data_IF_508220384120
#
_entry.id   IF_508220384120
#
_cell.length_a   1.000
_cell.length_b   1.000
_cell.length_c   1.000
_cell.angle_alpha   90.00
_cell.angle_beta   90.00
_cell.angle_gamma   90.00
#
_symmetry.space_group_name_H-M   'P 1'
#
loop_
_entity.id
_entity.type
_entity.pdbx_description
1 polymer ?
#
# COMPACT_ATOMS: atom_id res chain seq x y z
N UNK A 1 5.97 -17.97 8.32
CA UNK A 1 5.03 -17.82 9.07
C UNK A 1 4.39 -16.90 8.68
N UNK A 2 3.14 -16.79 8.48
CA UNK A 2 2.31 -16.17 8.39
C UNK A 2 2.02 -14.92 9.27
N UNK A 3 2.27 -13.78 9.13
CA UNK A 3 2.14 -12.91 10.57
C UNK A 3 0.16 -12.87 10.69
N UNK A 4 -0.22 -12.84 11.33
CA UNK A 4 -1.69 -13.04 11.80
C UNK A 4 -2.21 -11.26 12.37
N UNK A 5 -2.40 -10.90 11.53
CA UNK A 5 -2.85 -9.21 11.16
C UNK A 5 -3.94 -9.15 12.47
N UNK A 6 -4.49 -9.90 13.11
CA UNK A 6 -5.30 -9.85 14.54
C UNK A 6 -6.80 -9.20 14.07
N UNK A 7 -7.08 -9.68 13.13
CA UNK A 7 -8.65 -9.01 12.63
C UNK A 7 -9.54 -10.36 12.52
N UNK A 8 -10.66 -10.31 12.60
CA UNK A 8 -11.69 -11.48 12.39
C UNK A 8 -12.34 -11.13 11.13
N UNK A 9 -11.69 -10.27 9.68
CA UNK A 9 -12.20 -10.11 8.66
C UNK A 9 -11.50 -10.92 8.11
N UNK A 10 -9.85 -11.23 8.24
CA UNK A 10 -9.49 -11.69 7.56
C UNK A 10 -8.74 -10.56 6.10
N UNK A 11 -7.49 -10.88 5.67
CA UNK A 11 -6.78 -11.04 4.36
C UNK A 11 -7.82 -10.33 3.72
N UNK A 12 -7.60 -9.35 3.14
CA UNK A 12 -8.44 -8.84 1.44
C UNK A 12 -8.43 -9.45 0.11
N UNK A 13 -9.20 -10.39 0.05
CA UNK A 13 -8.90 -11.19 -1.46
C UNK A 13 -8.22 -10.36 -2.71
N UNK A 14 -7.20 -10.27 -3.43
CA UNK A 14 -6.59 -9.60 -4.17
C UNK A 14 -7.33 -10.74 -5.47
N UNK A 15 -8.61 -9.69 -6.12
CA UNK A 15 -9.36 -10.16 -7.10
C UNK A 15 -9.30 -10.01 -8.74
N UNK A 16 -10.07 -10.38 -9.55
CA UNK A 16 -9.41 -10.13 -10.94
C UNK A 16 -9.98 -8.57 -11.26
N UNK A 17 -11.26 -8.37 -10.58
CA UNK A 17 -11.79 -6.83 -10.73
C UNK A 17 -10.65 -5.53 -10.58
N UNK A 18 -11.36 -4.70 -10.79
CA UNK A 18 -10.62 -3.22 -10.28
C UNK A 18 -10.17 -3.15 -8.93
N UNK A 19 -8.73 -3.20 -7.99
CA UNK A 19 -8.80 -2.67 -6.65
C UNK A 19 -8.07 -0.99 -6.72
N UNK A 20 -7.71 -1.11 -5.54
CA UNK A 20 -7.22 0.07 -5.52
C UNK A 20 -5.99 0.15 -4.52
N UNK A 21 -4.95 0.50 -5.73
CA UNK A 21 -3.45 1.13 -4.56
C UNK A 21 -3.85 2.46 -3.76
N UNK A 22 -3.67 2.29 -2.43
CA UNK A 22 -3.75 3.15 -1.63
C UNK A 22 -2.27 3.80 -0.95
N UNK A 23 -2.23 4.79 -0.34
CA UNK A 23 -1.47 5.50 0.02
C UNK A 23 -1.26 6.71 0.36
N UNK A 24 -0.44 7.28 1.44
CA UNK A 24 -0.08 8.33 2.14
C UNK A 24 1.30 8.62 2.62
N UNK A 25 1.32 9.73 2.57
CA UNK A 25 2.97 10.32 2.94
C UNK A 25 2.58 11.12 4.07
N UNK A 26 3.69 11.55 5.67
CA UNK A 26 3.95 12.09 6.23
C UNK A 26 5.28 13.01 6.51
N UNK A 27 5.21 14.58 6.42
CA UNK A 27 6.81 14.82 6.66
C UNK A 27 7.28 14.77 8.18
N UNK A 28 6.12 14.18 8.83
CA UNK A 28 6.71 13.46 10.36
C UNK A 28 5.88 12.65 10.89
N UNK A 29 6.59 11.75 11.50
CA UNK A 29 6.03 10.32 12.26
C UNK A 29 4.89 10.46 13.02
N UNK A 30 4.25 11.82 12.54
CA UNK A 30 3.26 12.05 13.71
C UNK A 30 1.99 11.62 12.59
N UNK A 31 1.38 10.43 12.65
CA UNK A 31 0.24 9.74 12.10
C UNK A 31 -0.82 10.96 12.23
N UNK A 32 -0.82 11.66 13.00
CA UNK A 32 -2.24 12.60 13.50
C UNK A 32 -1.85 13.98 12.48
N UNK A 33 -0.72 14.12 12.07
CA UNK A 33 -0.32 15.31 11.44
C UNK A 33 -0.42 15.22 10.03
N UNK A 34 -1.73 15.29 10.06
CA UNK A 34 -1.96 16.20 8.40
C UNK A 34 -2.25 14.67 6.91
N UNK A 35 -2.64 13.72 7.39
CA UNK A 35 -2.65 12.81 5.76
C UNK A 35 -3.10 13.99 4.54
N UNK A 36 -3.59 15.12 4.75
CA UNK A 36 -4.47 15.76 3.78
C UNK A 36 -3.91 15.99 2.59
N UNK A 37 -4.52 15.91 1.63
CA UNK A 37 -4.31 16.15 0.12
C UNK A 37 -3.35 17.10 -0.24
N UNK A 38 -2.45 17.09 -0.66
CA UNK A 38 -2.20 15.86 -1.96
C UNK A 38 -1.06 14.89 -1.42
N UNK A 39 -0.43 14.42 0.17
CA UNK A 39 -0.25 13.44 0.69
C UNK A 39 -0.49 12.13 0.94
N UNK A 40 -2.11 11.95 0.12
CA UNK A 40 -2.61 10.81 0.08
C UNK A 40 -3.57 10.32 -1.30
N UNK A 41 -3.48 9.44 -1.76
CA UNK A 41 -4.27 9.36 -3.18
C UNK A 41 -5.22 7.81 -2.84
N UNK A 42 -5.73 7.51 -4.26
CA UNK A 42 -5.88 5.89 -4.24
C UNK A 42 -5.80 5.74 -5.95
N UNK A 43 -5.56 5.13 -6.68
CA UNK A 43 -5.28 4.49 -7.99
C UNK A 43 -5.87 3.11 -8.13
N UNK A 44 -6.98 3.19 -9.13
CA UNK A 44 -7.21 1.92 -9.74
C UNK A 44 -6.67 1.20 -10.50
N UNK A 45 -6.82 -0.19 -10.52
CA UNK A 45 -5.99 -0.90 -10.67
C UNK A 45 -6.26 -2.49 -10.65
N UNK A 46 -6.54 -3.11 -11.67
CA UNK A 46 -6.74 -4.47 -12.18
C UNK A 46 -5.15 -5.16 -11.76
N UNK A 47 -5.01 -6.04 -10.72
CA UNK A 47 -4.20 -5.80 -10.17
C UNK A 47 -3.50 -7.69 -11.13
N UNK A 48 -4.81 -9.00 -11.05
CA UNK A 48 -4.31 -9.30 -11.55
C UNK A 48 -4.34 -9.91 -13.33
N UNK A 49 -4.31 -8.55 -14.06
CA UNK A 49 -4.88 -8.71 -15.20
C UNK A 49 -3.34 -9.18 -15.68
N UNK A 50 -3.33 -10.01 -16.92
CA UNK A 50 -2.41 -10.66 -17.85
C UNK A 50 -2.00 -9.98 -18.58
N UNK A 51 -0.72 -9.38 -18.86
CA UNK A 51 -0.13 -8.78 -20.05
C UNK A 51 -0.92 -9.53 -21.27
N UNK A 52 -1.33 -8.77 -22.11
CA UNK A 52 -1.77 -9.50 -23.31
C UNK A 52 -0.86 -9.46 -24.30
N UNK A 53 0.54 -9.33 -23.95
CA UNK A 53 1.93 -9.41 -24.62
C UNK A 53 2.74 -9.60 -23.80
N UNK A 54 3.31 -11.05 -24.13
CA UNK A 54 4.66 -11.63 -23.21
C UNK A 54 5.96 -10.88 -23.40
N UNK A 55 5.41 -9.72 -22.39
CA UNK A 55 6.57 -8.87 -21.46
C UNK A 55 7.07 -9.06 -20.17
N UNK A 56 8.46 -9.64 -20.14
CA UNK A 56 8.85 -9.87 -18.81
C UNK A 56 9.44 -8.39 -18.24
N UNK A 57 8.05 -7.64 -18.22
CA UNK A 57 8.19 -6.22 -17.37
C UNK A 57 7.65 -6.30 -16.32
N UNK A 58 8.53 -6.23 -15.02
CA UNK A 58 8.29 -4.84 -13.82
C UNK A 58 7.36 -3.99 -13.93
N UNK A 59 5.83 -3.98 -13.60
CA UNK A 59 4.81 -2.54 -13.71
C UNK A 59 5.13 -1.63 -13.14
N UNK A 60 5.29 -0.70 -13.53
CA UNK A 60 5.61 0.60 -12.91
C UNK A 60 4.51 1.52 -12.81
N UNK A 61 3.77 2.46 -11.82
CA UNK A 61 3.00 3.18 -11.65
C UNK A 61 3.49 4.26 -11.05
N UNK A 62 2.95 5.75 -11.55
CA UNK A 62 3.40 6.90 -10.78
C UNK A 62 2.20 7.02 -10.07
N UNK A 63 2.05 6.75 -8.23
CA UNK A 63 1.10 6.74 -8.05
C UNK A 63 0.83 8.90 -7.61
N UNK A 64 2.02 9.64 -7.32
CA UNK A 64 1.91 11.06 -7.49
C UNK A 64 3.48 11.42 -7.32
N UNK A 65 3.72 12.42 -7.80
CA UNK A 65 5.65 12.99 -8.13
C UNK A 65 6.34 12.16 -6.72
N UNK A 66 6.19 11.99 -5.09
CA UNK A 66 6.74 11.72 -4.69
C UNK A 66 6.72 10.20 -4.69
N UNK A 67 5.86 9.59 -5.15
CA UNK A 67 5.65 7.93 -5.09
C UNK A 67 5.75 7.03 -6.04
N UNK A 68 6.77 6.53 -6.30
CA UNK A 68 6.44 5.41 -7.59
C UNK A 68 6.39 4.04 -7.05
N UNK A 69 5.87 3.36 -7.80
CA UNK A 69 5.46 1.69 -7.46
C UNK A 69 5.79 0.99 -8.39
N UNK A 70 6.61 -0.13 -8.34
CA UNK A 70 6.79 -0.95 -9.05
C UNK A 70 6.37 -2.18 -8.94
N UNK A 71 5.44 -3.50 -9.35
CA UNK A 71 5.11 -4.79 -8.97
C UNK A 71 5.38 -5.56 -9.95
N UNK A 72 5.57 -6.65 -9.61
CA UNK A 72 5.81 -8.52 -10.31
C UNK A 72 4.95 -9.08 -9.44
N UNK A 73 4.26 -9.98 -10.69
CA UNK A 73 3.40 -11.01 -10.70
C UNK A 73 4.36 -12.50 -10.80
N UNK A 74 4.28 -13.99 -9.33
CA UNK A 74 5.00 -14.82 -9.73
C UNK A 74 3.17 -15.60 -9.43
N UNK A 75 2.75 -16.20 -10.56
CA UNK A 75 1.64 -16.62 -10.76
C UNK A 75 1.58 -18.08 -9.84
N UNK A 76 2.87 -18.79 -10.08
CA UNK A 76 3.26 -20.17 -9.84
C UNK A 76 3.63 -20.25 -8.13
N UNK A 77 4.20 -19.53 -8.05
CA UNK A 77 4.09 -18.60 -6.50
C UNK A 77 3.15 -18.38 -5.47
N UNK A 78 2.03 -17.80 -5.72
CA UNK A 78 0.96 -16.96 -5.93
C UNK A 78 1.56 -15.89 -4.79
N UNK A 79 2.50 -15.05 -5.68
CA UNK A 79 3.29 -13.63 -4.53
C UNK A 79 3.43 -12.88 -5.41
N UNK A 80 3.03 -11.73 -5.08
CA UNK A 80 2.98 -10.48 -5.43
C UNK A 80 3.94 -9.79 -4.78
N UNK A 81 5.54 -9.25 -5.33
CA UNK A 81 6.42 -8.05 -4.96
C UNK A 81 6.08 -6.60 -5.31
N UNK A 82 6.07 -5.78 -4.19
CA UNK A 82 6.33 -4.65 -4.77
C UNK A 82 7.17 -3.79 -3.87
N UNK A 83 7.67 -2.96 -4.82
CA UNK A 83 9.24 -2.37 -4.57
C UNK A 83 8.24 -0.50 -4.27
N UNK A 84 8.66 0.25 -3.61
CA UNK A 84 8.20 1.72 -4.06
C UNK A 84 9.30 2.30 -3.32
N UNK A 85 9.66 3.64 -4.49
CA UNK A 85 10.53 4.57 -4.08
C UNK A 85 9.50 5.48 -3.77
N UNK A 86 9.87 6.39 -2.51
CA UNK A 86 9.32 7.56 -2.02
C UNK A 86 9.80 8.73 -1.50
N UNK A 87 9.89 9.95 -2.03
CA UNK A 87 10.34 10.66 -1.18
C UNK A 87 9.41 11.36 0.18
N UNK A 88 10.20 10.88 1.26
CA UNK A 88 8.99 11.04 2.48
C UNK A 88 10.20 11.52 3.43
N UNK A 89 10.17 12.41 4.51
CA UNK A 89 11.02 13.15 5.77
C UNK A 89 10.15 12.24 7.33
N UNK A 90 9.14 12.12 6.73
CA UNK A 90 8.36 11.06 7.90
C UNK A 90 8.29 9.60 7.63
N UNK A 91 6.63 9.18 7.95
CA UNK A 91 6.22 8.06 7.74
C UNK A 91 5.76 8.04 5.85
N UNK A 92 5.87 6.25 5.68
CA UNK A 92 5.33 6.37 3.94
C UNK A 92 4.08 5.03 4.55
N UNK A 93 3.03 5.03 3.92
CA UNK A 93 1.96 4.16 3.94
C UNK A 93 1.53 3.80 2.62
N UNK A 94 1.28 2.53 2.71
CA UNK A 94 1.09 1.88 1.37
C UNK A 94 -0.12 0.92 1.33
N UNK A 95 -1.13 0.30 0.70
CA UNK A 95 -2.36 -0.81 0.62
C UNK A 95 -2.77 -0.87 -0.08
N UNK A 96 -3.67 -1.99 -0.33
CA UNK A 96 -4.68 -2.31 -1.36
C UNK A 96 -5.70 -2.26 -0.76
N UNK A 97 -7.05 -1.76 -1.39
CA UNK A 97 -8.30 -1.42 -0.85
C UNK A 97 -9.20 -1.87 -2.09
N UNK A 98 -10.46 -2.69 -1.56
CA UNK A 98 -11.06 -2.58 -2.37
C UNK A 98 -12.01 -1.36 -3.03
N UNK A 99 -11.94 -0.09 -2.45
CA UNK A 99 -12.86 0.70 -2.57
C UNK A 99 -12.12 2.41 -2.95
N UNK A 100 -11.10 2.02 -2.51
CA UNK A 100 -9.77 3.31 -2.60
C UNK A 100 -10.00 4.14 -1.19
N UNK A 101 -10.17 3.66 -0.10
CA UNK A 101 -10.35 4.54 0.91
C UNK A 101 -9.49 3.57 2.06
N UNK A 102 -8.63 3.87 2.94
CA UNK A 102 -8.16 3.84 3.72
C UNK A 102 -8.52 2.84 4.74
N UNK A 103 -10.31 3.04 4.99
CA UNK A 103 -11.10 2.19 5.73
C UNK A 103 -11.28 0.41 5.09
N UNK A 104 -11.24 -0.32 5.33
CA UNK A 104 -11.36 -1.78 5.21
C UNK A 104 -10.14 -2.10 4.01
N UNK A 105 -8.55 -1.42 4.29
CA UNK A 105 -7.64 -1.60 3.60
C UNK A 105 -6.64 -2.70 4.38
N UNK A 106 -6.13 -3.48 3.54
CA UNK A 106 -4.82 -4.03 3.91
C UNK A 106 -3.19 -3.36 3.42
N UNK A 107 -2.89 -2.46 4.78
CA UNK A 107 -2.05 -1.40 4.94
C UNK A 107 -0.96 -1.89 5.54
N UNK A 108 0.55 -1.29 5.20
CA UNK A 108 1.69 -1.25 5.72
C UNK A 108 2.10 0.44 5.71
N UNK A 109 3.11 0.32 6.67
CA UNK A 109 3.17 1.66 7.19
C UNK A 109 4.78 1.34 7.68
N UNK A 110 5.52 2.16 7.31
CA UNK A 110 7.40 2.38 7.55
C UNK A 110 8.13 3.48 7.10
N UNK A 111 9.23 4.11 7.28
CA UNK A 111 9.77 5.06 7.51
C UNK A 111 11.20 4.96 8.12
N UNK A 112 11.94 6.25 8.37
CA UNK A 112 13.18 6.02 9.09
C UNK A 112 12.84 6.86 10.15
N UNK A 113 13.38 6.94 10.83
CA UNK A 113 12.88 7.93 12.20
C UNK A 113 14.60 8.93 12.13
N UNK A 114 14.66 9.73 13.23
CA UNK A 114 15.47 10.65 13.05
C UNK A 114 16.99 10.53 13.77
N UNK A 115 16.88 8.95 14.07
CA UNK A 115 18.11 8.20 14.57
C UNK A 115 18.61 7.72 13.35
N UNK A 116 17.82 7.79 12.21
CA UNK A 116 17.99 6.66 10.69
C UNK A 116 17.61 5.28 10.73
N UNK A 117 16.96 4.76 11.99
CA UNK A 117 16.66 3.86 12.24
C UNK A 117 15.51 3.35 11.10
N UNK A 118 15.14 2.30 10.36
CA UNK A 118 14.35 2.16 9.79
C UNK A 118 13.07 1.37 10.50
N UNK A 119 12.03 1.62 10.47
CA UNK A 119 10.55 0.83 10.80
C UNK A 119 9.45 0.60 9.50
N UNK A 120 9.28 -0.77 10.07
CA UNK A 120 7.76 -1.35 9.06
C UNK A 120 6.97 -2.28 9.95
N UNK A 121 5.70 -2.04 9.24
CA UNK A 121 4.89 -2.62 10.42
C UNK A 121 4.00 -3.22 8.99
N UNK A 122 2.74 -4.04 9.32
CA UNK A 122 1.78 -4.41 8.82
C UNK A 122 0.44 -4.28 9.66
N UNK A 123 -0.77 -3.29 8.74
CA UNK A 123 -1.86 -2.93 9.74
C UNK A 123 -3.24 -3.28 8.74
N UNK A 124 -4.54 -3.50 9.86
CA UNK A 124 -5.59 -3.66 9.10
C UNK A 124 -6.17 -1.76 9.41
N UNK A 125 -6.72 -1.47 8.68
CA UNK A 125 -7.40 0.05 8.93
C UNK A 125 -8.74 -0.36 9.27
N UNK A 126 -9.05 -0.57 10.01
CA UNK A 126 -10.48 -0.63 10.40
C UNK A 126 -11.25 0.50 10.90
N UNK A 127 -12.89 0.93 10.86
CA UNK A 127 -13.17 1.76 11.53
C UNK A 127 -13.11 2.18 12.66
N UNK A 128 -12.63 3.27 13.34
CA UNK A 128 -12.42 3.84 14.28
C UNK A 128 -14.23 3.86 15.04
N UNK A 129 -15.03 2.81 15.64
CA UNK A 129 -15.88 2.82 16.61
C UNK A 129 -15.87 3.98 17.41
N UNK A 130 -16.24 5.67 16.69
CA UNK A 130 -16.44 6.79 17.74
C UNK A 130 -17.32 6.23 18.89
N UNK A 131 -17.23 5.99 20.38
CA UNK A 131 -17.78 6.28 21.56
C UNK A 131 -17.93 7.53 21.60
#
# INVERSE_FOLDING_TARGET
RKFDTGDSVGDIPITKDDMFFTWALGATDDIADRHARPMRGAFAVNILQVPSVPTSFERKVELSNDFQLSYNINFLMRRITFEATVASTGYVGFGISPSGSMYNADMIIGGVDDDGISYFDVRIILQAIYA
#
